data_IF_997318622224
#
_entry.id   IF_997318622224
#
_cell.length_a   1.000
_cell.length_b   1.000
_cell.length_c   1.000
_cell.angle_alpha   90.00
_cell.angle_beta   90.00
_cell.angle_gamma   90.00
#
_symmetry.space_group_name_H-M   'P 1'
#
loop_
_entity.id
_entity.type
_entity.pdbx_description
1 polymer ?
#
# COMPACT_ATOMS: atom_id res chain seq x y z
N UNK A 1 -20.95 -77.36 0.44
CA UNK A 1 -20.03 -76.39 -0.47
C UNK A 1 -20.41 -75.36 -1.31
N UNK A 2 -21.73 -74.98 -0.56
CA UNK A 2 -22.32 -73.78 -1.25
C UNK A 2 -22.57 -72.35 -0.64
N UNK A 3 -22.07 -72.16 0.62
CA UNK A 3 -22.17 -71.41 1.24
C UNK A 3 -20.58 -70.40 1.80
N UNK A 4 -19.76 -70.64 0.94
CA UNK A 4 -18.52 -69.73 0.93
C UNK A 4 -18.47 -69.16 -0.94
N UNK A 5 -18.50 -69.63 -1.66
CA UNK A 5 -18.99 -69.66 -3.33
C UNK A 5 -19.66 -68.44 -3.28
N UNK A 6 -21.13 -68.46 -2.59
CA UNK A 6 -22.08 -67.15 -2.53
C UNK A 6 -21.78 -65.69 -1.89
N UNK A 7 -20.91 -66.66 -0.89
CA UNK A 7 -20.14 -64.99 0.09
C UNK A 7 -19.30 -63.97 -0.85
N UNK A 8 -18.74 -65.35 -1.82
CA UNK A 8 -17.31 -64.56 -2.41
C UNK A 8 -18.06 -64.10 -3.70
N UNK A 9 -19.00 -64.01 -4.20
CA UNK A 9 -19.59 -63.65 -5.19
C UNK A 9 -20.31 -62.19 -4.83
N UNK A 10 -21.06 -62.26 -3.72
CA UNK A 10 -21.46 -61.35 -3.24
C UNK A 10 -20.62 -59.83 -2.84
N UNK A 11 -18.81 -60.64 -2.05
CA UNK A 11 -18.40 -59.68 -2.39
C UNK A 11 -17.53 -58.98 -3.38
N UNK A 12 -17.70 -59.57 -4.24
CA UNK A 12 -17.02 -59.37 -5.91
C UNK A 12 -18.00 -58.27 -6.38
N UNK A 13 -19.06 -58.67 -6.23
CA UNK A 13 -20.09 -57.40 -6.74
C UNK A 13 -20.05 -56.36 -5.76
N UNK A 14 -20.05 -56.52 -4.68
CA UNK A 14 -20.01 -55.16 -3.95
C UNK A 14 -18.91 -54.15 -4.33
N UNK A 15 -18.08 -54.72 -4.83
CA UNK A 15 -16.65 -54.26 -5.32
C UNK A 15 -16.57 -53.53 -6.22
N UNK A 16 -17.27 -54.16 -7.47
CA UNK A 16 -17.76 -53.43 -8.53
C UNK A 16 -18.32 -52.34 -8.55
N UNK A 17 -19.33 -52.29 -7.33
CA UNK A 17 -20.41 -50.44 -7.62
C UNK A 17 -19.33 -49.60 -6.93
N UNK A 18 -18.35 -49.96 -6.59
CA UNK A 18 -17.75 -49.25 -5.60
C UNK A 18 -16.15 -48.28 -6.17
N UNK A 19 -16.20 -48.50 -7.23
CA UNK A 19 -14.62 -48.49 -7.78
C UNK A 19 -14.30 -47.87 -9.18
N UNK A 20 -13.77 -46.83 -9.74
CA UNK A 20 -13.91 -45.45 -10.55
C UNK A 20 -12.61 -46.96 -11.85
N UNK A 21 -13.21 -46.13 -13.00
CA UNK A 21 -12.72 -46.69 -14.56
C UNK A 21 -11.36 -47.73 -14.22
N UNK A 22 -10.42 -47.33 -13.77
CA UNK A 22 -9.04 -48.30 -13.63
C UNK A 22 -9.42 -49.48 -12.54
N UNK A 23 -10.25 -49.86 -11.82
CA UNK A 23 -10.61 -50.70 -11.12
C UNK A 23 -11.27 -52.19 -11.70
N UNK A 24 -12.30 -51.45 -12.95
CA UNK A 24 -12.94 -52.18 -13.85
C UNK A 24 -12.31 -53.07 -14.65
N UNK A 25 -10.87 -52.84 -14.85
CA UNK A 25 -10.01 -53.55 -15.22
C UNK A 25 -9.39 -54.63 -15.36
N UNK A 26 -8.77 -54.56 -13.17
CA UNK A 26 -8.65 -55.61 -12.51
C UNK A 26 -9.60 -56.50 -12.54
N UNK A 27 -10.30 -56.15 -12.12
CA UNK A 27 -11.90 -57.13 -12.03
C UNK A 27 -12.14 -58.12 -12.93
N UNK A 28 -12.30 -57.62 -13.89
CA UNK A 28 -12.11 -58.43 -15.20
C UNK A 28 -10.84 -59.51 -15.58
N UNK A 29 -9.73 -58.92 -15.46
CA UNK A 29 -8.57 -59.92 -15.26
C UNK A 29 -8.91 -60.70 -14.30
N UNK A 30 -9.20 -60.74 -12.79
CA UNK A 30 -9.81 -61.48 -11.76
C UNK A 30 -10.54 -62.42 -12.16
N UNK A 31 -11.89 -62.24 -12.98
CA UNK A 31 -12.78 -62.35 -13.28
C UNK A 31 -12.48 -64.00 -14.14
N UNK A 32 -11.30 -63.13 -15.06
CA UNK A 32 -10.93 -64.38 -16.63
C UNK A 32 -9.96 -65.27 -15.53
N UNK A 33 -9.25 -64.91 -14.50
CA UNK A 33 -8.33 -65.66 -14.27
C UNK A 33 -9.18 -67.06 -12.99
N UNK A 34 -9.95 -66.77 -12.38
CA UNK A 34 -10.81 -67.77 -11.78
C UNK A 34 -11.43 -68.72 -12.45
N UNK A 35 -11.45 -70.21 -12.70
CA UNK A 35 -11.76 -71.26 -13.12
C UNK A 35 -13.05 -71.43 -12.13
N UNK A 36 -14.37 -71.37 -12.99
CA UNK A 36 -15.66 -71.39 -12.13
C UNK A 36 -15.97 -72.56 -11.59
N UNK A 37 -14.95 -73.86 -11.28
CA UNK A 37 -14.94 -74.44 -9.92
C UNK A 37 -13.57 -74.86 -10.18
N UNK A 38 -12.95 -74.12 -8.72
CA UNK A 38 -11.41 -74.65 -8.27
C UNK A 38 -12.01 -76.41 -8.07
N UNK A 39 -10.95 -76.91 -8.42
CA UNK A 39 -10.79 -78.47 -8.19
C UNK A 39 -9.71 -79.05 -6.84
N UNK A 40 -9.05 -78.13 -7.13
CA UNK A 40 -8.04 -78.09 -6.00
C UNK A 40 -7.78 -76.88 -4.93
N UNK A 41 -7.27 -77.39 -3.79
CA UNK A 41 -6.97 -76.29 -2.66
C UNK A 41 -6.06 -75.55 -3.20
N UNK A 42 -5.03 -76.38 -3.68
CA UNK A 42 -3.84 -75.70 -4.00
C UNK A 42 -3.90 -74.71 -5.08
N UNK A 43 -4.99 -74.88 -5.83
CA UNK A 43 -5.00 -73.47 -7.12
C UNK A 43 -5.86 -72.17 -6.49
N UNK A 44 -6.68 -72.43 -5.42
CA UNK A 44 -7.34 -71.40 -4.16
C UNK A 44 -6.40 -70.56 -3.63
N UNK A 45 -5.45 -71.33 -3.23
CA UNK A 45 -3.90 -70.65 -2.84
C UNK A 45 -3.31 -69.81 -3.36
N UNK A 46 -3.22 -70.42 -4.99
CA UNK A 46 -2.28 -69.71 -5.56
C UNK A 46 -2.78 -68.22 -6.10
N UNK A 47 -4.33 -68.17 -6.59
CA UNK A 47 -5.30 -67.39 -6.80
C UNK A 47 -5.27 -65.81 -5.33
N UNK A 48 -5.24 -66.47 -4.54
CA UNK A 48 -5.21 -65.90 -3.04
C UNK A 48 -4.02 -64.87 -2.84
N UNK A 49 -2.75 -65.93 -3.11
CA UNK A 49 -1.35 -64.92 -3.24
C UNK A 49 -1.13 -64.39 -4.56
N UNK A 50 -1.24 -64.52 -5.53
CA UNK A 50 -1.85 -63.75 -6.32
C UNK A 50 -2.50 -62.58 -6.31
N UNK A 51 -3.33 -62.30 -6.06
CA UNK A 51 -4.43 -61.55 -5.23
C UNK A 51 -3.13 -60.19 -4.47
N UNK A 52 -2.80 -60.63 -3.31
CA UNK A 52 -2.18 -60.31 -2.52
C UNK A 52 -0.76 -59.69 -3.26
N UNK A 53 -0.22 -60.49 -3.74
CA UNK A 53 0.65 -59.87 -4.53
C UNK A 53 0.62 -58.24 -5.69
N UNK A 54 -0.50 -58.58 -6.23
CA UNK A 54 -1.18 -57.46 -7.08
C UNK A 54 -1.43 -56.50 -6.37
N UNK A 55 -2.20 -56.37 -5.10
CA UNK A 55 -2.78 -55.69 -4.20
C UNK A 55 -1.83 -55.04 -3.56
N UNK A 56 -0.68 -55.62 -3.24
CA UNK A 56 0.75 -55.05 -2.92
C UNK A 56 1.34 -53.86 -3.28
N UNK A 57 1.39 -54.63 -4.90
CA UNK A 57 2.26 -53.99 -5.97
C UNK A 57 1.34 -52.83 -6.78
N UNK A 58 -0.08 -52.77 -6.81
CA UNK A 58 -0.79 -51.21 -6.93
C UNK A 58 -0.41 -50.17 -5.45
N UNK A 59 -0.69 -50.95 -4.44
CA UNK A 59 -0.37 -49.86 -3.53
C UNK A 59 0.51 -49.31 -3.15
N UNK A 60 1.76 -49.94 -3.61
CA UNK A 60 2.91 -49.31 -3.77
C UNK A 60 3.03 -48.59 -4.45
N UNK A 61 2.84 -48.57 -5.83
CA UNK A 61 3.01 -47.88 -6.82
C UNK A 61 1.87 -46.62 -6.82
N UNK A 62 0.76 -46.76 -6.82
CA UNK A 62 -0.13 -45.71 -6.33
C UNK A 62 0.15 -44.47 -5.57
N UNK A 63 0.75 -45.34 -4.16
CA UNK A 63 0.64 -45.00 -2.74
C UNK A 63 2.14 -43.80 -3.20
N UNK A 64 3.40 -44.61 -3.61
CA UNK A 64 4.49 -43.67 -4.19
C UNK A 64 4.00 -42.52 -5.24
N UNK A 65 3.26 -42.55 -6.34
CA UNK A 65 3.16 -41.81 -7.15
C UNK A 65 2.21 -40.47 -6.65
N UNK A 66 1.20 -40.93 -5.60
CA UNK A 66 0.45 -39.73 -4.81
C UNK A 66 1.57 -39.11 -3.79
N UNK A 67 2.37 -39.61 -3.27
CA UNK A 67 3.21 -39.10 -2.35
C UNK A 67 4.03 -38.20 -3.29
N UNK A 68 4.70 -38.14 -4.13
CA UNK A 68 5.69 -37.31 -5.01
C UNK A 68 4.81 -36.38 -5.44
N UNK A 69 3.29 -36.71 -6.30
CA UNK A 69 2.63 -35.81 -6.41
C UNK A 69 2.50 -34.83 -5.34
N UNK A 70 1.56 -35.24 -4.31
CA UNK A 70 1.32 -34.25 -3.44
C UNK A 70 2.30 -33.21 -2.94
N UNK A 71 3.42 -34.17 -2.98
CA UNK A 71 4.54 -32.66 -2.08
C UNK A 71 5.03 -31.86 -3.16
N UNK A 72 4.74 -32.33 -4.68
CA UNK A 72 5.06 -31.24 -5.63
C UNK A 72 4.49 -30.42 -5.71
N UNK A 73 2.80 -30.58 -5.25
CA UNK A 73 1.79 -29.73 -5.48
C UNK A 73 1.73 -28.46 -4.34
N UNK A 74 2.23 -29.08 -2.80
CA UNK A 74 2.86 -28.79 -1.44
C UNK A 74 3.82 -27.46 -1.80
N UNK A 75 4.86 -28.05 -3.04
CA UNK A 75 6.02 -26.98 -3.15
C UNK A 75 5.91 -25.81 -3.65
N UNK A 76 5.07 -26.35 -4.70
CA UNK A 76 4.53 -25.58 -5.57
C UNK A 76 3.84 -24.07 -5.12
N UNK A 77 2.59 -24.63 -4.35
CA UNK A 77 1.61 -23.80 -3.49
C UNK A 77 2.27 -22.97 -2.39
N UNK A 78 3.48 -23.37 -1.98
CA UNK A 78 3.95 -22.91 -0.67
C UNK A 78 4.86 -21.76 -1.69
N UNK A 79 5.08 -22.16 -2.58
CA UNK A 79 6.11 -20.94 -3.32
C UNK A 79 5.32 -19.81 -4.02
N UNK A 80 4.23 -20.11 -4.63
CA UNK A 80 3.27 -19.28 -5.27
C UNK A 80 3.02 -18.74 -3.94
N UNK A 81 2.63 -18.91 -2.39
CA UNK A 81 1.85 -18.13 -1.39
C UNK A 81 3.27 -17.10 -1.19
N UNK A 82 4.52 -17.33 -1.36
CA UNK A 82 5.39 -17.27 -0.90
C UNK A 82 5.70 -15.34 -1.09
N UNK A 83 5.77 -16.09 -3.04
CA UNK A 83 5.52 -14.77 -3.91
C UNK A 83 4.84 -13.78 -3.43
N UNK A 84 3.77 -14.63 -3.51
CA UNK A 84 2.77 -13.59 -3.28
C UNK A 84 2.19 -12.39 -2.20
N UNK A 85 3.05 -12.96 -1.26
CA UNK A 85 3.01 -12.49 -0.44
C UNK A 85 3.88 -11.53 -0.03
N UNK A 86 5.29 -12.23 -0.54
CA UNK A 86 7.03 -10.97 -0.84
C UNK A 86 6.05 -9.84 -1.94
N UNK A 87 5.18 -10.19 -2.59
CA UNK A 87 4.82 -9.25 -3.86
C UNK A 87 3.78 -7.67 -3.25
N UNK A 88 2.70 -8.77 -2.40
CA UNK A 88 1.81 -7.70 -1.86
C UNK A 88 2.46 -6.89 -0.65
N UNK A 89 3.72 -7.66 0.50
CA UNK A 89 4.34 -6.52 0.88
C UNK A 89 5.29 -5.15 0.39
N UNK A 90 5.91 -5.63 -1.15
CA UNK A 90 6.56 -4.67 -1.21
C UNK A 90 5.56 -3.65 -1.96
N UNK A 91 4.20 -4.37 -2.94
CA UNK A 91 3.63 -3.09 -3.02
C UNK A 91 2.79 -1.80 -1.91
N UNK A 92 2.30 -2.93 -0.48
CA UNK A 92 2.24 -1.92 0.29
C UNK A 92 3.30 -1.06 1.12
N UNK A 93 4.39 -1.15 1.12
CA UNK A 93 5.91 -0.48 1.10
C UNK A 93 5.84 0.45 -0.04
N UNK A 94 5.48 0.09 -1.03
CA UNK A 94 5.55 1.23 -2.24
C UNK A 94 4.15 2.32 -1.79
N UNK A 95 3.13 1.86 -1.60
CA UNK A 95 2.16 2.35 -1.65
C UNK A 95 2.34 3.48 -0.36
N UNK A 96 2.62 3.14 0.89
CA UNK A 96 3.58 3.61 2.53
C UNK A 96 4.49 4.70 1.76
N UNK A 97 5.49 4.55 1.10
CA UNK A 97 6.61 5.30 0.82
C UNK A 97 5.74 6.60 -0.16
N UNK A 98 4.58 6.20 -1.23
CA UNK A 98 3.95 7.15 -1.98
C UNK A 98 2.95 8.05 -0.98
N UNK A 99 2.58 7.80 -0.24
CA UNK A 99 1.71 8.23 0.69
C UNK A 99 2.29 9.44 1.38
N UNK A 100 3.62 9.27 2.23
CA UNK A 100 4.46 9.68 3.21
C UNK A 100 4.82 10.92 2.20
N UNK A 101 5.48 10.51 0.82
CA UNK A 101 5.80 11.67 -0.38
C UNK A 101 4.67 12.89 -0.06
N UNK A 102 3.68 12.05 -0.62
CA UNK A 102 2.94 13.29 -0.90
C UNK A 102 2.31 13.96 0.53
N UNK A 103 2.12 13.47 1.61
CA UNK A 103 1.95 14.24 2.72
C UNK A 103 3.29 15.31 2.93
N UNK A 104 4.27 15.34 2.58
CA UNK A 104 5.46 16.28 2.75
C UNK A 104 5.23 17.12 0.97
N UNK A 105 4.42 17.11 0.02
CA UNK A 105 4.54 17.76 -0.90
C UNK A 105 3.34 18.47 -0.44
N UNK A 106 1.86 18.10 -0.22
CA UNK A 106 0.78 18.58 0.80
C UNK A 106 1.47 19.72 1.95
N UNK A 107 1.69 19.38 2.73
CA UNK A 107 2.66 19.86 3.74
C UNK A 107 3.93 21.40 2.92
N UNK A 108 4.77 21.08 2.08
CA UNK A 108 5.34 22.11 1.70
C UNK A 108 3.98 23.03 0.95
N UNK A 109 3.30 22.35 -0.02
CA UNK A 109 2.42 23.35 -0.37
C UNK A 109 1.73 24.68 0.48
N UNK A 110 1.25 24.37 1.60
CA UNK A 110 0.60 24.47 2.50
C UNK A 110 1.62 26.10 3.17
N UNK A 111 2.66 25.20 3.66
CA UNK A 111 3.84 26.43 3.84
C UNK A 111 4.28 27.58 2.53
N UNK A 112 4.30 26.74 1.34
CA UNK A 112 4.56 28.04 0.30
C UNK A 112 2.91 28.89 -0.36
N UNK A 113 1.65 28.70 0.53
CA UNK A 113 0.69 29.32 0.45
C UNK A 113 0.74 30.39 1.46
N UNK A 114 1.07 29.93 3.04
CA UNK A 114 1.31 30.65 4.14
C UNK A 114 2.22 31.68 3.42
N UNK A 115 3.83 31.33 3.20
CA UNK A 115 4.72 32.54 2.62
C UNK A 115 4.28 33.36 2.18
N UNK A 116 3.28 32.95 0.40
CA UNK A 116 2.65 34.20 0.10
C UNK A 116 2.06 35.18 0.92
N UNK A 117 0.92 34.64 1.13
CA UNK A 117 0.12 35.74 2.48
C UNK A 117 1.68 36.47 3.25
N UNK A 118 2.47 36.00 3.65
CA UNK A 118 3.17 36.93 4.29
C UNK A 118 4.03 37.72 3.46
N UNK A 119 4.66 36.83 2.67
CA UNK A 119 4.79 37.95 1.25
C UNK A 119 4.29 39.59 1.06
N UNK A 120 3.00 39.52 0.63
CA UNK A 120 1.71 40.18 0.39
C UNK A 120 1.64 41.63 1.62
N UNK A 121 1.53 41.05 2.58
CA UNK A 121 1.02 41.58 4.22
C UNK A 121 2.45 42.84 4.26
N UNK A 122 3.62 42.03 3.96
CA UNK A 122 5.08 42.48 4.07
C UNK A 122 4.96 43.52 2.86
N UNK A 123 4.68 43.44 1.65
CA UNK A 123 4.48 44.26 0.57
C UNK A 123 3.48 45.50 0.76
N UNK A 124 2.14 45.18 1.53
CA UNK A 124 1.32 46.07 1.92
C UNK A 124 1.60 46.82 2.66
N UNK A 125 2.70 46.86 3.68
CA UNK A 125 2.99 47.17 4.65
C UNK A 125 4.18 48.23 4.21
N UNK A 126 5.34 47.74 3.03
CA UNK A 126 5.99 48.37 2.84
C UNK A 126 5.68 49.66 1.97
N UNK A 127 4.58 49.51 1.09
CA UNK A 127 3.30 50.75 0.39
C UNK A 127 3.18 51.70 1.39
N UNK A 128 2.00 51.30 2.46
CA UNK A 128 1.43 52.30 3.51
C UNK A 128 2.48 52.56 4.07
N UNK A 129 4.09 52.22 4.55
CA UNK A 129 5.24 53.15 4.95
C UNK A 129 5.86 54.14 3.66
N UNK A 130 5.60 53.96 2.73
CA UNK A 130 6.55 54.61 1.39
C UNK A 130 5.23 55.96 1.91
N UNK A 131 4.03 55.62 1.15
CA UNK A 131 3.17 56.86 1.89
C UNK A 131 3.37 57.42 2.73
N UNK A 132 3.25 56.99 4.22
CA UNK A 132 3.39 57.77 4.93
C UNK A 132 4.48 58.51 5.07
N UNK A 133 6.32 57.87 4.48
CA UNK A 133 7.33 58.73 4.28
C UNK A 133 7.15 59.83 3.50
N UNK A 134 6.02 60.09 2.51
CA UNK A 134 5.78 60.78 1.76
C UNK A 134 5.14 62.16 2.26
N UNK A 135 3.99 61.73 3.11
CA UNK A 135 3.44 62.68 4.10
C UNK A 135 4.11 63.40 4.82
N UNK A 136 5.25 62.47 5.64
CA UNK A 136 5.90 63.42 6.67
C UNK A 136 6.75 64.42 5.74
N UNK A 137 7.52 64.12 4.78
CA UNK A 137 8.08 64.53 3.46
C UNK A 137 7.34 66.30 3.27
N UNK A 138 6.24 65.76 2.84
CA UNK A 138 5.18 67.25 2.31
C UNK A 138 5.13 67.95 3.91
N UNK A 139 4.91 67.41 5.24
CA UNK A 139 4.53 68.18 6.11
C UNK A 139 6.06 69.13 6.79
N UNK A 140 7.67 68.37 6.82
CA UNK A 140 8.22 69.31 7.14
C UNK A 140 8.59 69.99 6.21
N UNK A 141 8.54 69.74 4.52
CA UNK A 141 8.95 70.86 3.47
C UNK A 141 7.51 72.20 4.47
N UNK A 142 6.53 71.91 4.82
CA UNK A 142 5.46 73.01 5.13
C UNK A 142 6.09 73.90 6.57
N UNK A 143 6.86 73.04 7.45
CA UNK A 143 7.48 73.55 8.47
C UNK A 143 8.46 74.22 8.10
N UNK A 144 9.25 73.64 7.35
CA UNK A 144 10.26 74.74 7.19
C UNK A 144 10.12 76.28 6.59
N UNK A 145 8.79 75.66 5.29
CA UNK A 145 8.64 77.38 4.87
C UNK A 145 7.86 78.54 5.98
N UNK A 146 7.23 77.64 6.81
CA UNK A 146 6.44 78.36 8.04
C UNK A 146 7.70 78.91 8.88
N UNK A 147 8.63 78.17 9.26
CA UNK A 147 9.73 78.43 10.10
C UNK A 147 10.58 79.77 9.26
N UNK A 148 10.95 79.71 8.31
CA UNK A 148 11.92 80.93 7.62
C UNK A 148 10.85 82.08 7.24
N UNK A 149 9.15 81.97 7.07
CA UNK A 149 8.42 83.30 7.59
C UNK A 149 8.76 83.89 8.81
N UNK A 150 8.31 83.18 9.54
CA UNK A 150 8.43 83.56 11.05
C UNK A 150 9.66 83.83 11.46
N UNK A 151 10.83 83.54 10.87
CA UNK A 151 12.37 84.20 11.51
C UNK A 151 12.34 85.87 10.55
N UNK A 152 11.91 85.59 9.47
CA UNK A 152 11.83 87.05 8.71
C UNK A 152 10.84 87.99 9.05
N UNK A 153 9.72 86.92 9.65
CA UNK A 153 9.01 88.38 10.25
C UNK A 153 9.37 89.26 12.00
N UNK A 154 10.06 88.46 12.73
CA UNK A 154 10.90 88.50 13.88
C UNK A 154 11.86 89.73 13.18
N UNK A 155 12.79 89.41 12.18
CA UNK A 155 13.55 90.20 12.23
C UNK A 155 13.24 91.71 11.53
N UNK A 156 11.99 91.85 10.66
CA UNK A 156 11.25 93.18 10.73
C UNK A 156 10.74 93.55 12.11
N UNK A 157 10.31 92.96 12.75
CA UNK A 157 9.62 93.50 14.23
C UNK A 157 10.68 94.20 15.05
N UNK A 158 11.92 93.20 15.45
CA UNK A 158 12.93 93.80 15.77
C UNK A 158 13.43 94.91 15.64
N UNK A 159 13.56 95.77 14.22
CA UNK A 159 13.86 96.45 13.86
C UNK A 159 12.77 97.79 14.05
N UNK A 160 11.43 97.45 13.95
CA UNK A 160 10.82 98.60 14.67
C UNK A 160 10.60 98.38 16.36
N UNK A 161 10.85 97.86 17.06
CA UNK A 161 10.94 97.97 18.16
C UNK A 161 12.30 98.78 18.68
N UNK A 162 13.40 98.83 17.81
CA UNK A 162 14.83 99.15 18.11
C UNK A 162 14.13 101.12 17.55
N UNK A 163 13.38 101.60 16.53
CA UNK A 163 13.45 102.82 15.68
C UNK A 163 12.09 103.38 16.59
N UNK A 164 11.66 102.87 17.74
CA UNK A 164 10.76 103.04 18.65
C UNK A 164 11.24 103.88 19.63
N UNK A 165 12.30 102.75 20.33
CA UNK A 165 12.98 103.20 21.23
C UNK A 165 14.09 104.27 21.51
N UNK A 166 14.77 104.64 20.06
CA UNK A 166 15.63 105.55 19.73
C UNK A 166 14.86 107.06 19.79
N UNK A 167 13.41 106.79 19.77
CA UNK A 167 12.24 108.04 19.41
C UNK A 167 12.18 108.37 20.93
N UNK A 168 11.68 107.89 21.56
CA UNK A 168 11.62 107.75 23.37
C UNK A 168 12.70 108.34 23.95
N UNK A 169 14.42 108.11 23.80
CA UNK A 169 15.35 108.45 24.16
C UNK A 169 15.81 110.08 23.78
N UNK A 170 15.11 110.41 22.52
CA UNK A 170 15.90 111.85 22.07
C UNK A 170 14.78 112.60 22.03
N UNK A 171 13.53 112.72 22.96
CA UNK A 171 12.50 113.61 23.64
C UNK A 171 13.05 113.93 25.26
#
# INVERSE_FOLDING_TARGET
MDSITSKLQNNLQQFKDSTSSSSNCVISILESLLPVKPQNIEEVLFIIMFAIFFYIWISVFCNGNNIEYSRRLAYSNVQVITENKTKEAFLRSKRKRRNKIMEGVREREERRREIRRFIEKLKEQQEENIRIRERIKRREGQIAKRKKKLEKMKSSTGETENEYKEIEENE
#
